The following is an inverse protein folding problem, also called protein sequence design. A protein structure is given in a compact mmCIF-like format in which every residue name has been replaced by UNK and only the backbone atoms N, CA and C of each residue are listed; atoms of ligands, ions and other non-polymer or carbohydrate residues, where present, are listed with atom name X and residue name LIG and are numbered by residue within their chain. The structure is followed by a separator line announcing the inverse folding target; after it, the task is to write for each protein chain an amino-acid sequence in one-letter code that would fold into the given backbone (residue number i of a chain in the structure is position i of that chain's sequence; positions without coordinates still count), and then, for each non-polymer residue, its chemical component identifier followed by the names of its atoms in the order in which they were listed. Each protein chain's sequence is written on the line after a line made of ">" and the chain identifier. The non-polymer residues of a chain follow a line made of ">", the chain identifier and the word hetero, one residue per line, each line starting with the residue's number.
data_IF_451296717845
#
_entry.id   IF_451296717845
#
_cell.length_a   1.000
_cell.length_b   1.000
_cell.length_c   1.000
_cell.angle_alpha   90.00
_cell.angle_beta   90.00
_cell.angle_gamma   90.00
#
_symmetry.space_group_name_H-M   'P 1'
#
loop_
_entity.id
_entity.type
_entity.pdbx_description
1 polymer ?
#
# COMPACT_ATOMS: atom_id res chain seq x y z
N UNK A 1 5.96 -3.02 -10.90
CA UNK A 1 5.31 -3.36 -9.55
C UNK A 1 4.77 -2.38 -8.56
N UNK A 2 5.22 -1.45 -8.53
CA UNK A 2 5.11 -0.34 -7.44
C UNK A 2 3.33 -0.12 -7.92
N UNK A 3 3.14 0.67 -8.70
CA UNK A 3 2.08 0.88 -9.84
C UNK A 3 0.17 0.02 -9.51
N UNK A 4 0.83 -1.21 -9.76
CA UNK A 4 0.18 -2.59 -9.53
C UNK A 4 0.00 -3.00 -8.43
N UNK A 5 0.95 -2.28 -7.59
CA UNK A 5 0.31 -2.69 -6.07
C UNK A 5 -0.73 -2.01 -5.20
N UNK A 6 -0.33 -0.35 -5.51
CA UNK A 6 -0.93 0.56 -5.84
C UNK A 6 -2.36 0.53 -6.54
N UNK A 7 -2.68 -0.01 -7.25
CA UNK A 7 -4.25 -0.23 -8.04
C UNK A 7 -4.56 -1.48 -7.06
N UNK A 8 -3.68 -2.44 -6.77
CA UNK A 8 -4.87 -3.76 -6.50
C UNK A 8 -4.83 -3.03 -4.62
N UNK A 9 -4.21 -2.47 -3.79
CA UNK A 9 -4.56 -1.80 -2.60
C UNK A 9 -6.31 -1.09 -2.95
N UNK A 10 -6.09 -0.35 -3.90
CA UNK A 10 -7.08 0.83 -4.21
C UNK A 10 -8.65 0.21 -4.51
N UNK A 11 -8.09 -1.13 -5.36
CA UNK A 11 -9.04 -1.52 -5.49
C UNK A 11 -9.69 -2.67 -3.96
N UNK A 12 -9.13 -2.68 -3.82
CA UNK A 12 -9.39 -3.47 -2.06
C UNK A 12 -10.05 -2.83 -1.34
N UNK A 13 -9.66 -1.61 -1.01
CA UNK A 13 -10.13 -0.26 -0.29
C UNK A 13 -11.94 -0.02 -0.81
N UNK A 14 -11.83 -0.28 -2.15
CA UNK A 14 -13.16 0.45 -2.91
C UNK A 14 -14.26 -0.80 -2.56
N UNK A 15 -13.52 -2.11 -2.45
CA UNK A 15 -14.72 -3.27 -2.45
C UNK A 15 -15.23 -3.05 -1.20
N UNK A 16 -14.30 -3.20 0.09
CA UNK A 16 -14.26 -2.74 1.45
C UNK A 16 -15.48 -1.80 2.08
N UNK A 17 -15.42 -0.57 1.05
CA UNK A 17 -15.96 0.29 1.68
C UNK A 17 -17.64 0.31 0.70
N UNK A 18 -17.26 -0.56 -0.37
CA UNK A 18 -19.17 -0.58 -1.18
C UNK A 18 -19.63 -1.72 -0.30
N UNK A 19 -19.14 -2.47 0.43
CA UNK A 19 -19.51 -3.48 1.08
C UNK A 19 -20.44 -2.93 2.24
N UNK A 20 -21.85 -3.45 2.14
CA UNK A 20 -23.20 -3.54 2.96
C UNK A 20 -23.23 -4.24 4.16
N UNK A 21 -23.52 -4.11 5.19
CA UNK A 21 -24.01 -5.22 6.05
C UNK A 21 -25.59 -5.28 6.47
N UNK A 22 -26.56 -5.44 6.19
CA UNK A 22 -27.84 -5.34 5.81
C UNK A 22 -28.36 -5.22 7.26
N UNK A 23 -29.26 -4.24 7.64
CA UNK A 23 -30.28 -4.15 8.70
C UNK A 23 -30.93 -5.68 9.08
N UNK A 24 -30.88 -6.04 9.93
CA UNK A 24 -31.49 -7.38 10.75
C UNK A 24 -32.72 -7.08 11.41
N UNK A 25 -33.68 -7.76 10.99
CA UNK A 25 -34.80 -7.26 11.98
C UNK A 25 -35.18 -8.14 13.15
N UNK A 26 -34.71 -9.05 13.51
CA UNK A 26 -34.11 -9.67 14.51
C UNK A 26 -32.41 -10.27 14.91
N UNK A 27 -31.90 -9.26 15.32
CA UNK A 27 -30.18 -9.37 15.41
C UNK A 27 -30.04 -10.42 16.23
N UNK A 28 -28.82 -11.32 15.78
CA UNK A 28 -28.18 -12.26 17.14
C UNK A 28 -27.05 -11.35 18.19
N UNK A 29 -27.16 -12.44 19.14
CA UNK A 29 -26.34 -11.89 20.62
C UNK A 29 -25.45 -11.23 20.01
N UNK A 30 -24.45 -11.26 18.99
CA UNK A 30 -23.27 -10.61 18.41
C UNK A 30 -23.31 -9.63 17.45
N UNK A 31 -24.71 -9.55 16.80
CA UNK A 31 -24.57 -8.73 15.50
C UNK A 31 -23.97 -7.47 15.71
N UNK A 32 -24.22 -6.62 16.87
CA UNK A 32 -23.85 -5.28 17.08
C UNK A 32 -22.30 -5.10 16.98
N UNK A 33 -21.68 -5.86 17.69
CA UNK A 33 -20.38 -6.04 17.76
C UNK A 33 -19.63 -6.03 16.20
N UNK A 34 -19.91 -7.10 15.75
CA UNK A 34 -19.46 -7.16 14.07
C UNK A 34 -19.75 -6.21 13.44
N UNK A 35 -21.22 -5.15 13.51
CA UNK A 35 -21.22 -4.22 12.86
C UNK A 35 -20.23 -3.43 13.56
N UNK A 36 -19.71 -2.67 14.63
CA UNK A 36 -18.72 -2.06 15.34
C UNK A 36 -17.42 -2.01 14.40
N UNK A 37 -16.76 -3.62 14.30
CA UNK A 37 -15.98 -4.09 13.64
C UNK A 37 -15.44 -3.54 12.23
N UNK A 38 -17.20 -4.56 11.37
CA UNK A 38 -16.65 -3.98 10.35
C UNK A 38 -16.38 -2.38 10.02
N UNK A 39 -17.39 -1.28 11.02
CA UNK A 39 -17.24 -0.37 10.61
C UNK A 39 -15.53 0.50 11.19
N UNK A 40 -14.92 -0.22 12.12
CA UNK A 40 -13.59 0.08 12.19
C UNK A 40 -12.46 -0.39 10.65
N UNK A 41 -13.01 -1.75 10.36
CA UNK A 41 -12.49 -1.81 8.90
C UNK A 41 -12.45 -1.06 7.65
N UNK A 42 -13.90 -0.46 7.70
CA UNK A 42 -14.19 0.44 7.17
C UNK A 42 -13.51 1.49 7.19
N UNK A 43 -13.25 2.49 8.52
CA UNK A 43 -12.08 3.12 8.92
C UNK A 43 -11.16 2.85 8.13
N UNK A 44 -10.24 1.77 8.50
CA UNK A 44 -8.94 1.39 8.08
C UNK A 44 -9.35 1.81 6.44
N UNK A 45 -9.86 0.78 5.80
CA UNK A 45 -9.78 1.36 3.83
C UNK A 45 -9.72 2.46 3.93
N UNK A 46 -10.58 3.45 4.54
CA UNK A 46 -11.01 5.12 3.97
C UNK A 46 -9.40 5.79 4.20
N UNK A 47 -8.40 5.15 5.28
CA UNK A 47 -7.34 5.80 5.45
C UNK A 47 -6.40 5.56 4.11
N UNK A 48 -6.27 4.22 4.29
CA UNK A 48 -5.65 3.34 3.20
C UNK A 48 -6.10 4.18 1.48
N UNK A 49 -6.90 4.41 1.10
CA UNK A 49 -7.75 5.11 0.25
C UNK A 49 -6.98 6.35 0.13
N UNK A 50 -7.45 7.14 1.42
CA UNK A 50 -7.03 8.65 1.37
C UNK A 50 -5.47 8.96 1.41
N UNK A 51 -4.74 8.16 2.10
CA UNK A 51 -2.87 8.10 2.06
C UNK A 51 -1.72 7.18 1.49
N UNK A 52 -2.39 6.18 1.98
CA UNK A 52 -1.07 5.02 1.82
C UNK A 52 -1.09 4.94 0.08
N UNK A 53 -2.16 4.65 -0.61
CA UNK A 53 -2.71 3.92 -2.01
C UNK A 53 -1.78 5.48 -2.66
N UNK A 54 -2.03 7.06 -2.42
CA UNK A 54 -1.32 7.40 -3.28
C UNK A 54 0.06 7.79 -2.42
N UNK A 55 0.52 7.34 -1.27
CA UNK A 55 2.34 7.67 -1.01
C UNK A 55 2.81 6.33 -1.48
N UNK A 56 2.07 5.47 -2.46
CA UNK A 56 2.50 4.40 -2.88
C UNK A 56 2.97 4.18 -4.57
N UNK A 57 1.55 5.20 -5.08
CA UNK A 57 1.26 5.51 -6.32
C UNK A 57 2.67 6.71 -6.77
N UNK A 58 3.17 7.59 -6.16
CA UNK A 58 3.72 8.75 -6.12
C UNK A 58 5.29 8.21 -5.69
N UNK A 59 5.27 7.29 -5.17
CA UNK A 59 6.76 6.99 -4.80
C UNK A 59 7.63 6.74 -5.84
N UNK A 60 7.69 6.17 -7.09
CA UNK A 60 8.37 6.25 -8.20
C UNK A 60 9.14 7.15 -8.70
N UNK A 61 7.87 8.26 -8.60
CA UNK A 61 8.09 9.84 -9.26
C UNK A 61 8.87 10.50 -8.66
N UNK A 62 9.03 10.58 -6.85
CA UNK A 62 9.49 10.87 -6.02
C UNK A 62 11.27 10.48 -6.03
N UNK A 63 10.97 9.30 -6.51
CA UNK A 63 12.75 8.72 -6.45
C UNK A 63 13.14 9.10 -7.74
N UNK A 64 12.78 9.22 -9.20
CA UNK A 64 13.05 9.71 -10.14
C UNK A 64 13.39 10.87 -9.87
N UNK A 65 12.63 11.99 -9.80
CA UNK A 65 13.05 13.64 -9.11
C UNK A 65 14.26 13.69 -8.15
N UNK A 66 14.57 12.96 -7.05
CA UNK A 66 16.00 12.70 -6.27
C UNK A 66 16.84 12.31 -7.63
N UNK A 67 16.64 11.29 -8.35
CA UNK A 67 17.64 10.85 -9.17
C UNK A 67 18.41 11.76 -9.93
N UNK A 68 17.17 12.85 -10.93
CA UNK A 68 17.30 14.04 -11.71
C UNK A 68 18.35 14.77 -11.39
N UNK A 69 18.19 14.99 -9.72
CA UNK A 69 18.70 16.24 -8.58
C UNK A 69 20.53 15.79 -8.64
N UNK A 70 20.07 14.69 -7.74
CA UNK A 70 21.56 13.94 -7.55
C UNK A 70 22.47 13.75 -8.59
N UNK A 71 22.18 13.55 -9.99
CA UNK A 71 23.01 12.80 -11.00
C UNK A 71 23.87 14.73 -10.87
N UNK A 72 23.28 16.29 -10.67
CA UNK A 72 24.37 17.14 -11.63
C UNK A 72 25.31 17.19 -9.95
N UNK A 73 24.64 16.95 -9.36
CA UNK A 73 25.72 17.16 -7.99
C UNK A 73 26.81 16.34 -7.62
N UNK A 74 26.57 15.10 -8.11
CA UNK A 74 27.48 14.41 -8.36
C UNK A 74 28.95 14.37 -9.38
N UNK A 75 28.45 14.93 -10.31
CA UNK A 75 29.09 15.44 -11.82
C UNK A 75 29.88 16.60 -11.01
N UNK A 76 29.12 17.51 -10.71
CA UNK A 76 30.01 19.03 -9.51
C UNK A 76 30.93 18.45 -8.95
N UNK A 77 30.75 17.82 -7.98
CA UNK A 77 31.70 16.92 -6.85
C UNK A 77 32.48 16.24 -7.25
N UNK A 78 32.88 15.57 -8.92
CA UNK A 78 33.45 14.96 -9.29
C UNK A 78 35.05 16.13 -9.89
N UNK A 79 34.28 17.03 -10.36
CA UNK A 79 34.94 18.43 -10.88
C UNK A 79 35.73 18.57 -9.77
N UNK A 80 34.84 19.11 -8.89
CA UNK A 80 35.35 19.61 -7.63
C UNK A 80 37.01 18.99 -7.00
N UNK A 81 36.52 17.81 -6.88
CA UNK A 81 37.34 16.52 -6.51
C UNK A 81 38.61 16.60 -7.70
N UNK A 82 38.56 16.60 -8.90
CA UNK A 82 39.29 16.68 -10.16
C UNK A 82 40.14 18.04 -9.67
N UNK A 83 39.83 19.28 -9.88
CA UNK A 83 40.17 20.35 -9.19
C UNK A 83 41.06 20.21 -8.30
N UNK A 84 40.54 19.91 -6.75
CA UNK A 84 41.30 19.83 -5.89
C UNK A 84 42.68 18.53 -6.02
N UNK A 85 42.66 17.80 -6.86
CA UNK A 85 43.72 16.76 -7.13
C UNK A 85 45.02 17.72 -7.75
N UNK A 86 44.60 18.87 -8.25
CA UNK A 86 45.45 19.27 -9.98
C UNK A 86 45.90 20.90 -8.09
N UNK A 87 45.10 21.15 -7.38
CA UNK A 87 45.11 22.60 -6.74
C UNK A 87 44.92 22.08 -5.39
N UNK A 88 45.77 21.25 -4.58
CA UNK A 88 45.39 21.28 -3.46
C UNK A 88 44.86 22.44 -2.05
N UNK A 89 45.68 23.31 -2.40
CA UNK A 89 45.46 24.67 -1.48
C UNK A 89 43.88 25.35 -2.22
N UNK A 90 43.14 25.26 -3.30
CA UNK A 90 42.13 25.86 -3.72
C UNK A 90 40.89 26.11 -2.45
N UNK A 91 40.75 27.15 -1.88
CA UNK A 91 39.74 26.82 -0.57
C UNK A 91 38.54 27.16 -1.13
N UNK A 92 38.45 27.82 -2.37
CA UNK A 92 36.90 27.58 -3.02
C UNK A 92 36.13 26.53 -3.71
N UNK A 93 37.47 25.85 -4.20
CA UNK A 93 36.84 24.00 -4.53
C UNK A 93 36.49 23.29 -3.65
N UNK A 94 37.21 23.39 -2.27
CA UNK A 94 36.49 22.98 -1.23
C UNK A 94 35.67 23.08 -0.19
N UNK A 95 35.03 24.51 -0.23
CA UNK A 95 34.19 24.99 0.24
C UNK A 95 32.83 24.64 -0.78
N UNK A 96 33.03 24.61 -1.92
CA UNK A 96 32.27 24.27 -2.94
C UNK A 96 32.15 22.81 -3.00
N UNK A 97 32.77 21.98 -2.77
CA UNK A 97 32.48 20.47 -2.74
C UNK A 97 31.87 20.10 -1.28
N UNK A 98 32.19 20.97 0.11
CA UNK A 98 31.90 20.37 1.11
C UNK A 98 30.26 21.26 0.97
N UNK A 99 29.65 22.03 0.09
CA UNK A 99 28.35 22.41 -0.02
C UNK A 99 27.64 21.25 -0.59
N UNK A 100 27.96 21.01 -1.66
CA UNK A 100 27.17 19.89 -2.39
C UNK A 100 27.37 18.76 -1.85
N UNK A 101 28.12 17.97 -0.72
CA UNK A 101 28.26 17.11 -0.04
C UNK A 101 27.04 17.14 0.95
N UNK A 102 26.75 18.64 1.58
CA UNK A 102 26.10 18.42 2.22
C UNK A 102 24.72 18.32 1.77
N UNK A 103 24.21 19.33 0.64
CA UNK A 103 23.12 19.48 -0.30
C UNK A 103 22.48 17.79 -0.71
N UNK A 104 23.83 17.04 -1.34
CA UNK A 104 23.47 15.57 -1.49
C UNK A 104 23.25 14.61 -0.30
N UNK A 105 23.41 15.07 1.20
CA UNK A 105 23.17 14.24 2.17
C UNK A 105 21.36 14.31 2.60
N UNK A 106 21.20 15.76 2.78
CA UNK A 106 19.86 16.30 3.07
C UNK A 106 18.99 16.02 1.69
N UNK A 107 19.64 15.47 0.36
CA UNK A 107 18.19 15.06 -0.38
C UNK A 107 18.37 12.86 -0.09
N UNK A 108 19.26 12.98 0.21
CA UNK A 108 19.22 10.95 0.61
C UNK A 108 18.41 11.12 2.14
N UNK A 109 18.99 11.89 3.30
CA UNK A 109 17.87 12.01 4.01
C UNK A 109 16.49 12.19 3.82
N UNK A 110 16.21 13.29 2.97
CA UNK A 110 15.07 13.06 2.67
C UNK A 110 13.97 11.74 2.10
N UNK A 111 14.92 11.06 1.22
CA UNK A 111 14.13 9.79 0.51
C UNK A 111 14.39 8.82 1.71
N UNK A 112 15.14 8.61 2.55
CA UNK A 112 15.11 7.77 3.66
C UNK A 112 14.15 7.93 4.31
N UNK A 113 13.53 9.30 4.93
CA UNK A 113 12.26 9.52 5.45
C UNK A 113 11.21 8.48 5.04
N UNK A 114 11.29 9.38 3.77
CA UNK A 114 9.81 9.06 3.38
C UNK A 114 9.84 7.48 2.65
N UNK A 115 10.77 6.95 2.53
CA UNK A 115 10.53 5.13 2.59
C UNK A 115 10.51 5.04 3.68
N UNK A 116 11.10 5.03 5.12
CA UNK A 116 10.65 5.04 5.87
C UNK A 116 9.65 4.89 6.45
N UNK A 117 8.73 5.91 6.36
CA UNK A 117 7.15 6.27 6.59
C UNK A 117 6.53 5.48 5.59
N UNK A 118 6.72 5.26 4.66
CA UNK A 118 5.96 4.22 3.35
C UNK A 118 6.46 2.36 4.36
N UNK A 119 7.33 2.38 4.71
CA UNK A 119 7.49 1.13 5.11
C UNK A 119 6.73 0.41 6.32
N UNK A 120 6.43 1.74 7.26
CA UNK A 120 5.77 1.90 8.56
C UNK A 120 4.09 1.90 7.94
N UNK A 121 4.08 2.51 7.27
CA UNK A 121 2.12 2.36 6.86
C UNK A 121 2.05 1.20 6.33
N UNK A 122 3.35 0.24 5.32
CA UNK A 122 2.57 -0.86 4.95
C UNK A 122 2.66 -1.97 5.75
N UNK A 123 3.18 -1.51 6.75
CA UNK A 123 3.49 -2.83 7.92
C UNK A 123 2.30 -2.61 8.86
N UNK A 124 1.87 -1.58 8.98
CA UNK A 124 0.55 -0.97 9.95
C UNK A 124 -0.56 -1.91 9.04
N UNK A 125 -0.92 -1.30 7.69
CA UNK A 125 -1.85 -1.93 6.37
C UNK A 125 -1.58 -3.72 6.81
N UNK A 126 -0.50 -4.14 7.22
CA UNK A 126 -0.64 -5.60 6.75
C UNK A 126 -0.64 -6.24 8.60
N UNK A 127 -0.58 -5.55 9.60
CA UNK A 127 -1.46 -5.67 10.80
C UNK A 127 -2.72 -5.49 11.00
N UNK A 128 -3.36 -4.07 10.24
CA UNK A 128 -4.75 -4.42 10.34
C UNK A 128 -5.18 -4.96 9.50
N UNK A 129 -5.04 -5.43 8.59
CA UNK A 129 -5.26 -6.75 7.34
C UNK A 129 -5.26 -7.73 8.26
N UNK A 130 -4.80 -8.05 8.84
CA UNK A 130 -4.76 -9.31 9.23
C UNK A 130 -5.55 -9.76 10.33
N UNK A 131 -5.30 -8.57 11.25
CA UNK A 131 -6.71 -8.24 12.51
C UNK A 131 -8.10 -8.37 12.12
N UNK A 132 -8.42 -7.53 10.81
CA UNK A 132 -9.90 -6.81 10.60
C UNK A 132 -10.31 -8.20 9.61
N UNK A 133 -9.54 -9.02 9.11
CA UNK A 133 -9.93 -9.94 8.80
C UNK A 133 -9.84 -11.33 9.66
N UNK A 134 -9.36 -11.73 11.24
CA UNK A 134 -9.44 -12.79 11.75
C UNK A 134 -10.98 -12.41 12.81
N UNK A 135 -11.00 -10.97 12.55
CA UNK A 135 -11.86 -10.35 13.56
C UNK A 135 -13.28 -10.32 13.09
N UNK A 136 -13.09 -9.95 11.45
CA UNK A 136 -14.57 -10.37 11.14
C UNK A 136 -15.08 -11.84 10.80
N UNK A 137 -14.21 -12.42 10.25
CA UNK A 137 -14.05 -14.45 10.59
C UNK A 137 -14.80 -14.63 12.21
N UNK A 138 -14.59 -14.29 13.19
CA UNK A 138 -14.92 -14.47 14.29
C UNK A 138 -16.14 -14.15 14.37
N UNK A 139 -16.17 -12.58 14.16
CA UNK A 139 -18.01 -12.26 14.47
C UNK A 139 -19.14 -13.44 12.87
N UNK A 140 -18.26 -13.47 12.09
CA UNK A 140 -19.25 -14.37 11.15
C UNK A 140 -19.60 -15.57 11.84
N UNK A 141 -18.46 -16.30 12.24
CA UNK A 141 -18.75 -17.60 13.18
C UNK A 141 -19.57 -17.50 14.12
N UNK A 142 -19.29 -16.87 15.22
CA UNK A 142 -20.25 -16.49 16.03
C UNK A 142 -21.68 -16.57 15.94
N UNK A 143 -22.26 -15.52 14.95
CA UNK A 143 -23.57 -15.75 14.35
C UNK A 143 -24.29 -16.43 13.92
N UNK A 144 -23.03 -17.32 13.12
CA UNK A 144 -23.48 -19.03 12.51
C UNK A 144 -23.74 -19.85 13.54
N UNK A 145 -23.05 -20.07 14.50
CA UNK A 145 -23.26 -20.63 15.50
C UNK A 145 -24.51 -20.45 16.76
N UNK A 146 -25.17 -18.91 16.16
CA UNK A 146 -26.29 -19.37 17.07
C UNK A 146 -27.25 -19.78 16.32
N UNK A 147 -27.11 -20.25 15.00
CA UNK A 147 -28.27 -20.89 13.96
C UNK A 147 -27.92 -22.15 13.72
N UNK A 148 -27.94 -23.35 14.59
CA UNK A 148 -27.56 -24.24 14.58
C UNK A 148 -27.80 -25.22 13.09
N UNK A 149 -29.57 -25.32 13.47
CA UNK A 149 -29.98 -25.79 12.06
C UNK A 149 -30.10 -25.37 11.00
N UNK A 150 -29.15 -24.23 10.79
CA UNK A 150 -28.68 -23.72 9.28
C UNK A 150 -27.41 -24.31 8.82
N UNK A 151 -26.88 -24.83 9.66
CA UNK A 151 -25.02 -24.63 9.77
C UNK A 151 -24.91 -25.51 8.32
N UNK A 152 -25.58 -26.50 7.54
CA UNK A 152 -25.63 -26.90 6.37
C UNK A 152 -25.69 -25.76 5.18
N UNK A 153 -26.75 -25.03 5.12
CA UNK A 153 -26.73 -24.03 4.36
C UNK A 153 -26.11 -22.75 4.39
N UNK A 154 -25.16 -22.55 5.74
CA UNK A 154 -24.23 -21.46 5.45
C UNK A 154 -22.97 -22.05 5.26
N UNK A 155 -22.64 -23.43 5.37
CA UNK A 155 -21.45 -23.94 4.96
C UNK A 155 -21.47 -23.87 3.28
N UNK A 156 -22.83 -24.32 2.83
CA UNK A 156 -23.10 -24.20 0.97
C UNK A 156 -22.88 -22.84 0.90
N UNK A 157 -23.36 -21.85 1.54
CA UNK A 157 -22.81 -20.74 0.75
C UNK A 157 -21.69 -19.94 1.01
N UNK A 158 -20.88 -20.47 2.04
CA UNK A 158 -19.32 -19.59 2.14
C UNK A 158 -18.80 -20.43 0.73
N UNK A 159 -19.06 -22.05 1.10
CA UNK A 159 -18.37 -22.75 -0.46
C UNK A 159 -18.73 -21.55 -2.00
N UNK A 160 -19.74 -21.42 -2.12
CA UNK A 160 -20.51 -20.70 -3.36
C UNK A 160 -19.83 -19.38 -3.01
N UNK A 161 -19.67 -18.95 -2.15
CA UNK A 161 -19.03 -17.30 -2.13
C UNK A 161 -17.36 -17.27 -1.84
N UNK A 162 -16.79 -18.99 -1.56
CA UNK A 162 -15.53 -18.84 -1.92
C UNK A 162 -15.28 -19.18 -3.28
N UNK A 163 -15.75 -20.32 -4.09
CA UNK A 163 -15.52 -20.33 -5.56
C UNK A 163 -16.11 -18.94 -6.32
N UNK A 164 -16.82 -18.36 -5.95
CA UNK A 164 -17.20 -16.91 -7.02
C UNK A 164 -15.69 -16.32 -6.90
N UNK A 165 -15.28 -15.76 -5.64
CA UNK A 165 -14.08 -15.25 -5.25
C UNK A 165 -13.06 -15.26 -5.98
N UNK A 166 -12.62 -16.89 -6.06
CA UNK A 166 -12.07 -17.36 -6.86
C UNK A 166 -12.00 -17.50 -8.37
N UNK A 167 -13.27 -17.32 -8.67
CA UNK A 167 -13.67 -17.37 -10.01
C UNK A 167 -13.10 -15.71 -10.18
N UNK A 168 -13.26 -14.92 -9.60
CA UNK A 168 -13.20 -13.48 -10.27
C UNK A 168 -11.80 -13.16 -10.07
N UNK A 169 -10.89 -13.64 -9.15
CA UNK A 169 -9.71 -13.54 -9.11
C UNK A 169 -8.50 -14.39 -10.35
N UNK A 170 -9.38 -15.21 -10.88
CA UNK A 170 -8.74 -15.76 -12.14
C UNK A 170 -8.92 -15.19 -13.35
N UNK A 171 -10.40 -14.59 -13.49
CA UNK A 171 -10.78 -13.96 -14.98
C UNK A 171 -9.93 -12.02 -14.89
N UNK A 172 -9.59 -11.80 -13.42
CA UNK A 172 -8.66 -10.84 -13.43
C UNK A 172 -7.63 -10.88 -13.97
N UNK A 173 -6.76 -12.15 -13.66
CA UNK A 173 -5.54 -12.78 -13.82
C UNK A 173 -5.24 -12.53 -15.87
N UNK A 174 -6.57 -12.89 -16.65
CA UNK A 174 -6.98 -13.32 -18.22
C UNK A 174 -6.83 -11.57 -18.22
N UNK A 175 -7.36 -10.99 -17.61
CA UNK A 175 -7.66 -9.93 -18.08
C UNK A 175 -6.16 -8.49 -18.00
N UNK A 176 -5.82 -8.84 -16.80
CA UNK A 176 -4.34 -8.14 -16.43
C UNK A 176 -3.40 -9.00 -17.77
N UNK A 177 -3.46 -9.99 -18.18
CA UNK A 177 -2.57 -10.70 -19.29
C UNK A 177 -2.63 -9.70 -20.43
N UNK A 178 -4.23 -10.34 -20.73
CA UNK A 178 -4.48 -9.50 -22.45
C UNK A 178 -4.02 -8.19 -22.41
N UNK A 179 -4.48 -7.38 -21.40
CA UNK A 179 -3.36 -5.46 -21.48
C UNK A 179 -2.23 -5.35 -21.36
N UNK A 180 -1.42 -6.65 -20.83
CA UNK A 180 0.01 -6.66 -20.55
C UNK A 180 0.44 -6.88 -22.52
N UNK A 181 -0.42 -7.79 -23.36
CA UNK A 181 -0.15 -7.92 -24.38
C UNK A 181 -0.50 -7.18 -25.19
N UNK A 182 -1.60 -6.59 -25.53
CA UNK A 182 -1.89 -5.27 -25.87
C UNK A 182 -1.07 -3.98 -25.84
N UNK A 183 -0.09 -3.77 -24.69
CA UNK A 183 0.43 -2.41 -24.81
C UNK A 183 2.26 -3.20 -25.35
N UNK A 184 2.30 -4.08 -25.69
CA UNK A 184 3.69 -4.16 -26.26
C UNK A 184 3.61 -4.93 -27.83
N UNK A 185 3.29 -4.50 -28.43
CA UNK A 185 2.99 -5.58 -30.00
C UNK A 185 4.46 -5.13 -30.37
#
# INVERSE_FOLDING_TARGET
>A
MIRAMASKLFAYTEKVLETSVPVLLDSPSGYGHFLEEFAQAKAHALRWRHSLVWQVEMWPDCLADVQKRLRPLLDEDQLCSARLQAYPTDELARKQQNLLRAQMQTLVMSLVEIHQALLDALCDLHAHLEQDARVMEQGAKAGWNEFADMADSVRQARKELSDLIQIRQREWKVWQNSLQRSLHP
#
